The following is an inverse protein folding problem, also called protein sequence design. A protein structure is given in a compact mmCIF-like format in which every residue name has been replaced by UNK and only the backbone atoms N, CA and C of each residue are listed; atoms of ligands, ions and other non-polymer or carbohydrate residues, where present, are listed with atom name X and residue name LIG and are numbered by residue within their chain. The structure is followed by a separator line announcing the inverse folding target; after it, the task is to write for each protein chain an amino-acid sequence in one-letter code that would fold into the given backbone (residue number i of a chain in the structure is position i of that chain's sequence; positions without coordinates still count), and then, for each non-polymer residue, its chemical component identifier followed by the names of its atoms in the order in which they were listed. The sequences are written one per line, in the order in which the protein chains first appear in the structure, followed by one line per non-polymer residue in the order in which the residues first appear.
data_IF_383795473855
#
_entry.id   IF_383795473855
#
_cell.length_a   1.000
_cell.length_b   1.000
_cell.length_c   1.000
_cell.angle_alpha   90.00
_cell.angle_beta   90.00
_cell.angle_gamma   90.00
#
_symmetry.space_group_name_H-M   'P 1'
#
loop_
_entity.id
_entity.type
_entity.pdbx_description
1 polymer ?
#
# COMPACT_ATOMS: atom_id res chain seq x y z
N UNK A 1 -0.46 -1.02 10.04
CA UNK A 1 -0.34 0.16 9.49
C UNK A 1 0.38 0.25 7.78
N UNK A 2 -0.04 0.36 7.00
CA UNK A 2 0.69 0.36 5.82
C UNK A 2 1.82 1.05 5.39
N UNK A 3 2.71 0.69 5.23
CA UNK A 3 3.98 1.77 4.66
C UNK A 3 4.43 1.64 3.80
N UNK A 4 3.82 3.14 2.93
CA UNK A 4 4.24 3.11 1.44
C UNK A 4 5.89 3.76 1.21
N UNK A 5 6.59 3.44 0.08
CA UNK A 5 7.84 4.17 0.18
C UNK A 5 7.28 5.76 -1.14
N UNK A 6 7.27 6.40 -0.83
CA UNK A 6 6.92 7.14 -2.00
C UNK A 6 8.23 8.23 -2.48
N UNK A 7 8.69 8.43 -3.49
CA UNK A 7 9.45 9.39 -3.78
C UNK A 7 9.09 11.01 -3.48
N UNK A 8 9.78 11.97 -3.73
CA UNK A 8 9.72 13.65 -3.41
C UNK A 8 8.48 13.52 -4.20
N UNK A 9 8.62 13.17 -5.80
CA UNK A 9 8.01 13.90 -7.06
C UNK A 9 6.57 13.56 -6.97
N UNK A 10 6.47 12.03 -6.17
CA UNK A 10 4.99 10.90 -6.18
C UNK A 10 4.38 12.26 -5.03
N UNK A 11 5.17 12.47 -4.08
CA UNK A 11 4.43 12.74 -2.88
C UNK A 11 3.76 14.38 -3.06
N UNK A 12 4.49 15.20 -3.60
CA UNK A 12 4.66 16.10 -3.91
C UNK A 12 2.93 15.85 -5.08
N UNK A 13 2.95 15.27 -5.94
CA UNK A 13 1.40 15.23 -6.82
C UNK A 13 0.28 14.30 -5.59
N UNK A 14 0.45 13.64 -5.00
CA UNK A 14 -0.29 13.10 -4.13
C UNK A 14 -1.17 14.47 -3.35
N UNK A 15 0.02 14.88 -2.63
CA UNK A 15 -0.26 16.51 -2.02
C UNK A 15 -1.11 17.44 -2.45
N UNK A 16 -0.29 17.60 -4.05
CA UNK A 16 -1.39 18.92 -4.81
C UNK A 16 -2.58 17.78 -5.40
N UNK A 17 -3.24 16.79 -5.13
CA UNK A 17 -4.14 15.86 -5.34
C UNK A 17 -5.46 15.90 -4.24
N UNK A 18 -4.99 15.84 -3.59
CA UNK A 18 -5.32 15.81 -2.16
C UNK A 18 -5.98 17.10 -1.84
N UNK A 19 -5.02 18.47 -1.39
CA UNK A 19 -6.02 19.54 -1.90
C UNK A 19 -6.86 20.09 -2.71
N UNK A 20 -6.47 19.45 -3.90
CA UNK A 20 -7.55 19.84 -4.92
C UNK A 20 -9.00 19.24 -4.88
N UNK A 21 -8.48 18.33 -4.48
CA UNK A 21 -10.10 17.29 -4.53
C UNK A 21 -10.83 17.46 -2.98
N UNK A 22 -9.94 18.28 -1.88
CA UNK A 22 -10.56 18.41 -0.83
C UNK A 22 -10.36 16.99 0.31
N UNK A 23 -9.15 16.19 -0.44
CA UNK A 23 -9.63 14.53 0.48
C UNK A 23 -8.24 14.58 1.00
N UNK A 24 -8.33 13.72 2.09
CA UNK A 24 -7.47 13.03 2.80
C UNK A 24 -6.73 12.47 2.09
N UNK A 25 -5.62 12.56 2.55
CA UNK A 25 -4.20 11.94 2.10
C UNK A 25 -4.30 10.14 1.86
N UNK A 26 -4.70 9.87 2.77
CA UNK A 26 -5.21 8.41 2.93
C UNK A 26 -5.83 8.11 1.45
N UNK A 27 -6.91 8.78 1.54
CA UNK A 27 -7.96 8.15 0.94
C UNK A 27 -7.25 8.79 -0.73
N UNK A 28 -6.82 9.67 -1.05
CA UNK A 28 -5.93 9.81 -2.56
C UNK A 28 -4.86 8.61 -2.35
N UNK A 29 -4.06 8.35 -1.76
CA UNK A 29 -3.14 6.74 -1.93
C UNK A 29 -3.82 6.08 -1.85
N UNK A 30 -5.24 5.40 -1.14
CA UNK A 30 -5.99 4.37 -1.28
C UNK A 30 -6.51 4.57 -3.00
N UNK A 31 -7.13 5.72 -3.21
CA UNK A 31 -7.60 5.72 -4.92
C UNK A 31 -6.79 5.52 -6.13
N UNK A 32 -5.61 5.85 -5.77
CA UNK A 32 -3.90 6.09 -6.51
C UNK A 32 -3.33 4.26 -6.37
N UNK A 33 -3.65 3.60 -5.42
CA UNK A 33 -3.07 2.50 -5.66
C UNK A 33 -4.19 1.62 -5.94
N UNK A 34 -5.87 2.34 -5.99
CA UNK A 34 -6.85 1.01 -6.60
C UNK A 34 -6.99 1.41 -8.26
N UNK A 35 -6.55 2.70 -8.88
CA UNK A 35 -5.87 2.87 -10.35
C UNK A 35 -4.76 1.76 -10.86
N UNK A 36 -3.94 1.61 -9.98
CA UNK A 36 -2.35 1.00 -10.48
C UNK A 36 -3.51 -0.19 -10.99
N UNK A 37 -2.68 -0.38 -12.30
CA UNK A 37 -2.69 -1.85 -12.89
C UNK A 37 -2.09 -3.15 -11.72
N UNK A 38 -3.30 -4.01 -11.56
CA UNK A 38 -3.27 -4.98 -10.44
C UNK A 38 -2.11 -5.74 -11.25
N UNK A 39 -1.07 -5.83 -10.83
CA UNK A 39 -0.06 -7.17 -10.86
C UNK A 39 -0.93 -8.25 -11.32
N UNK A 40 -0.44 -8.75 -12.20
CA UNK A 40 -1.25 -10.21 -12.68
C UNK A 40 -0.49 -11.29 -11.95
N UNK A 41 -1.82 -11.68 -11.70
CA UNK A 41 -1.84 -12.70 -10.44
C UNK A 41 -1.10 -13.69 -10.24
N UNK A 42 -0.20 -13.84 -9.68
CA UNK A 42 0.88 -14.76 -9.52
C UNK A 42 1.33 -15.24 -8.40
N UNK A 43 1.19 -14.29 -7.21
CA UNK A 43 1.66 -14.62 -6.04
C UNK A 43 0.50 -14.25 -4.75
N UNK A 44 -0.33 -14.90 -5.14
CA UNK A 44 -1.56 -15.15 -3.62
C UNK A 44 -0.75 -16.18 -2.76
N UNK A 45 0.55 -15.59 -1.94
CA UNK A 45 0.80 -16.82 -1.24
C UNK A 45 2.30 -16.02 -0.65
N UNK A 46 1.94 -14.58 -0.23
CA UNK A 46 3.41 -14.29 1.15
C UNK A 46 2.18 -13.90 1.91
N UNK A 47 1.42 -14.28 2.86
CA UNK A 47 0.54 -14.39 4.10
C UNK A 47 0.31 -15.63 4.72
N UNK A 48 1.18 -16.66 4.78
CA UNK A 48 1.25 -17.84 5.16
C UNK A 48 1.85 -18.09 6.75
N UNK A 49 1.30 -18.21 7.94
CA UNK A 49 1.51 -18.72 9.05
C UNK A 49 3.53 -17.87 9.45
N UNK A 50 3.32 -17.80 10.56
CA UNK A 50 4.12 -17.71 11.63
C UNK A 50 4.26 -18.94 12.35
N UNK A 51 5.10 -20.25 11.73
CA UNK A 51 5.21 -21.58 12.07
C UNK A 51 5.86 -20.97 13.14
N UNK A 52 5.79 -20.99 14.38
CA UNK A 52 6.10 -21.06 15.70
C UNK A 52 6.77 -22.53 15.60
N UNK A 53 8.03 -23.11 15.80
CA UNK A 53 8.19 -24.65 16.45
C UNK A 53 8.32 -24.13 17.79
N UNK A 54 6.99 -25.64 17.75
CA UNK A 54 6.63 -25.85 19.37
C UNK A 54 7.89 -26.55 19.75
N UNK A 55 8.50 -25.99 20.74
CA UNK A 55 9.33 -26.90 21.53
C UNK A 55 8.93 -28.20 22.37
N UNK A 56 9.60 -29.31 21.74
CA UNK A 56 9.21 -30.36 22.60
C UNK A 56 10.46 -30.79 23.52
N UNK A 57 9.83 -31.22 24.75
CA UNK A 57 10.11 -31.49 25.86
C UNK A 57 11.24 -32.88 25.77
#
# INVERSE_FOLDING_TARGET
MLRIRLNTQELDRLKAEAERRELSMSEVIRDYIKRMPKPKKGSDGLLDEVQTPAMVE
#
